data_IF_418553052779
#
_entry.id   IF_418553052779
#
_cell.length_a   1.000
_cell.length_b   1.000
_cell.length_c   1.000
_cell.angle_alpha   90.00
_cell.angle_beta   90.00
_cell.angle_gamma   90.00
#
_symmetry.space_group_name_H-M   'P 1'
#
loop_
_entity.id
_entity.type
_entity.pdbx_description
1 polymer ?
#
# COMPACT_ATOMS: atom_id res chain seq x y z
N UNK A 1 -3.44 -33.24 29.96
CA UNK A 1 -2.29 -33.16 29.23
C UNK A 1 -2.72 -33.95 27.35
N UNK A 2 -3.69 -35.36 27.75
CA UNK A 2 -3.99 -35.79 26.21
C UNK A 2 -5.98 -35.15 26.84
N UNK A 3 -5.71 -34.70 25.39
CA UNK A 3 -7.67 -34.25 25.38
C UNK A 3 -7.68 -34.14 23.85
N UNK A 4 -8.72 -34.82 23.12
CA UNK A 4 -8.70 -34.68 21.97
C UNK A 4 -9.19 -33.68 21.36
N UNK A 5 -8.81 -33.16 19.96
CA UNK A 5 -8.68 -32.54 19.65
C UNK A 5 -10.43 -32.47 18.77
N UNK A 6 -11.09 -31.70 18.71
CA UNK A 6 -11.91 -31.45 17.09
C UNK A 6 -11.61 -31.08 16.19
N UNK A 7 -11.90 -32.16 14.83
CA UNK A 7 -11.46 -31.62 13.60
C UNK A 7 -11.92 -30.23 13.31
N UNK A 8 -10.03 -30.05 12.12
CA UNK A 8 -10.13 -28.36 11.76
C UNK A 8 -10.66 -28.57 10.46
N UNK A 9 -11.45 -27.39 9.64
CA UNK A 9 -11.83 -27.37 9.00
C UNK A 9 -11.00 -27.60 7.59
N UNK A 10 -11.61 -28.40 6.63
CA UNK A 10 -10.56 -29.27 5.86
C UNK A 10 -9.97 -28.04 4.30
N UNK A 11 -10.99 -26.62 4.60
CA UNK A 11 -10.50 -25.49 3.73
C UNK A 11 -9.40 -25.03 4.27
N UNK A 12 -9.26 -25.01 5.48
CA UNK A 12 -8.54 -23.60 6.34
C UNK A 12 -7.05 -23.66 5.70
N UNK A 13 -6.51 -22.70 5.61
CA UNK A 13 -5.10 -22.32 4.91
C UNK A 13 -3.94 -22.93 6.42
N UNK A 14 -3.28 -23.81 5.46
CA UNK A 14 -2.57 -24.74 6.13
C UNK A 14 -0.90 -23.39 6.45
N UNK A 15 -0.25 -23.78 7.30
CA UNK A 15 0.32 -22.81 7.63
C UNK A 15 2.02 -23.28 7.17
N UNK A 16 2.42 -22.78 6.43
CA UNK A 16 3.90 -23.05 5.38
C UNK A 16 4.15 -22.16 4.90
N UNK A 17 5.64 -22.03 5.26
CA UNK A 17 6.62 -20.65 4.68
C UNK A 17 6.78 -21.65 3.27
N UNK A 18 8.05 -20.61 2.92
CA UNK A 18 8.55 -20.92 1.31
C UNK A 18 9.64 -21.83 1.44
N UNK A 19 9.78 -22.77 0.48
CA UNK A 19 10.62 -23.82 0.26
C UNK A 19 11.95 -23.17 -0.53
N UNK A 20 13.26 -22.93 0.23
CA UNK A 20 14.03 -22.50 -0.78
C UNK A 20 14.80 -23.57 -1.75
N UNK A 21 15.08 -24.65 -1.09
CA UNK A 21 15.20 -25.93 -2.16
C UNK A 21 14.53 -26.01 -3.42
N UNK A 22 13.42 -25.05 -3.98
CA UNK A 22 12.71 -24.37 -5.33
C UNK A 22 13.49 -23.25 -5.79
N UNK A 23 15.07 -23.08 -5.11
CA UNK A 23 15.32 -21.95 -5.67
C UNK A 23 15.27 -20.45 -5.23
N UNK A 24 15.34 -19.70 -5.45
CA UNK A 24 15.20 -18.10 -5.25
C UNK A 24 14.01 -18.00 -6.43
N UNK A 25 12.93 -17.46 -5.74
CA UNK A 25 11.90 -16.97 -6.69
C UNK A 25 10.89 -15.85 -5.36
N UNK A 26 10.81 -14.16 -6.11
CA UNK A 26 10.47 -13.91 -4.89
C UNK A 26 9.77 -13.77 -5.22
N UNK A 27 8.59 -13.77 -6.24
CA UNK A 27 7.46 -13.75 -6.38
C UNK A 27 6.37 -15.07 -5.40
N UNK A 28 7.15 -15.87 -5.62
CA UNK A 28 6.87 -17.17 -4.75
C UNK A 28 7.03 -17.14 -3.16
N UNK A 29 7.92 -16.46 -3.19
CA UNK A 29 8.33 -15.84 -1.46
C UNK A 29 7.44 -15.11 -1.01
N UNK A 30 7.04 -14.37 -1.23
CA UNK A 30 6.00 -12.87 -1.29
C UNK A 30 4.89 -13.78 -1.56
N UNK A 31 4.39 -14.50 -2.09
CA UNK A 31 2.61 -15.52 -1.99
C UNK A 31 2.80 -16.27 -0.90
N UNK A 32 3.69 -16.84 -0.48
CA UNK A 32 3.93 -17.56 0.71
C UNK A 32 4.15 -16.76 2.08
N UNK A 33 3.88 -15.57 2.04
CA UNK A 33 3.52 -14.78 3.62
C UNK A 33 2.05 -14.64 3.48
N UNK A 34 1.37 -14.92 3.13
CA UNK A 34 -0.50 -15.43 3.30
C UNK A 34 -0.11 -16.66 4.39
N UNK A 35 0.25 -17.61 4.09
CA UNK A 35 0.46 -19.01 5.10
C UNK A 35 1.73 -19.03 5.65
N UNK A 36 2.59 -17.82 6.02
CA UNK A 36 3.51 -17.94 6.63
C UNK A 36 3.10 -17.59 8.12
N UNK A 37 2.49 -16.67 8.57
CA UNK A 37 1.87 -16.52 10.04
C UNK A 37 2.37 -15.17 10.26
N UNK A 38 1.73 -14.63 11.62
CA UNK A 38 1.83 -13.37 12.37
C UNK A 38 1.73 -12.08 11.34
N UNK A 39 2.92 -11.20 11.03
CA UNK A 39 2.58 -10.02 10.47
C UNK A 39 3.02 -10.53 9.20
N UNK A 40 3.17 -11.96 8.69
CA UNK A 40 3.89 -12.20 7.13
C UNK A 40 2.40 -12.55 6.64
N UNK A 41 1.35 -12.79 7.36
CA UNK A 41 0.03 -13.32 7.03
C UNK A 41 -1.08 -12.14 6.96
N UNK A 42 -0.57 -10.69 7.54
CA UNK A 42 -1.21 -9.58 7.37
C UNK A 42 -1.03 -8.60 6.44
N UNK A 43 0.48 -8.97 5.77
CA UNK A 43 1.41 -8.61 4.60
C UNK A 43 0.35 -8.95 3.27
N UNK A 44 0.41 -10.41 3.32
CA UNK A 44 -0.72 -11.42 2.25
C UNK A 44 -1.97 -10.57 2.40
N UNK A 45 -2.57 -10.72 3.05
CA UNK A 45 -4.22 -9.96 3.28
C UNK A 45 -3.87 -8.64 2.64
N UNK A 46 -2.96 -7.93 3.39
CA UNK A 46 -3.29 -6.26 2.78
C UNK A 46 -2.87 -6.29 0.84
N UNK A 47 -1.77 -7.44 0.25
CA UNK A 47 -1.83 -7.29 -1.22
C UNK A 47 -2.99 -8.01 -1.46
N UNK A 48 -3.58 -9.18 -0.88
CA UNK A 48 -5.24 -9.38 -1.78
C UNK A 48 -6.04 -8.03 -1.61
N UNK A 49 -6.40 -7.37 -0.37
CA UNK A 49 -7.03 -6.32 -0.49
C UNK A 49 -6.98 -5.27 -1.42
N UNK A 50 -5.88 -4.88 -1.74
CA UNK A 50 -5.26 -3.72 -2.63
C UNK A 50 -5.97 -4.09 -3.53
N UNK A 51 -5.51 -5.58 -4.63
CA UNK A 51 -5.77 -6.38 -5.59
C UNK A 51 -7.36 -5.88 -5.88
N UNK A 52 -7.80 -6.12 -5.07
CA UNK A 52 -9.46 -6.11 -4.91
C UNK A 52 -9.57 -4.85 -5.15
N UNK A 53 -9.44 -3.75 -4.35
CA UNK A 53 -9.39 -2.50 -4.87
C UNK A 53 -9.35 -2.03 -6.29
N UNK A 54 -8.17 -2.63 -6.84
CA UNK A 54 -7.22 -2.19 -8.21
C UNK A 54 -8.57 -2.87 -8.96
N UNK A 55 -8.89 -4.37 -8.82
CA UNK A 55 -9.61 -5.09 -9.69
C UNK A 55 -11.36 -4.41 -9.38
N UNK A 56 -11.80 -3.77 -8.34
CA UNK A 56 -13.06 -2.69 -8.19
C UNK A 56 -13.05 -1.42 -9.03
N UNK A 57 -12.00 -1.06 -9.65
CA UNK A 57 -11.70 0.46 -9.71
C UNK A 57 -11.69 0.03 -11.82
N UNK A 58 -11.04 -0.96 -11.92
CA UNK A 58 -10.99 -1.58 -13.55
C UNK A 58 -12.84 -1.80 -13.90
N UNK A 59 -13.81 -2.30 -12.86
CA UNK A 59 -15.35 -2.40 -13.48
C UNK A 59 -15.50 -0.90 -14.10
N UNK A 60 -16.47 -0.78 -15.11
CA UNK A 60 -17.36 0.20 -15.45
C UNK A 60 -18.23 0.89 -14.37
N UNK A 61 -17.86 2.13 -14.03
CA UNK A 61 -18.87 2.88 -13.42
C UNK A 61 -20.18 3.19 -14.16
N UNK A 62 -21.49 2.06 -13.51
CA UNK A 62 -22.71 1.95 -13.77
C UNK A 62 -22.98 3.61 -13.30
N UNK A 63 -22.86 4.93 -13.64
CA UNK A 63 -23.70 5.71 -12.65
C UNK A 63 -25.06 5.67 -12.36
N UNK A 64 -25.64 5.70 -11.17
CA UNK A 64 -27.10 6.29 -11.37
C UNK A 64 -27.67 7.26 -12.05
N UNK A 65 -28.57 7.25 -12.94
CA UNK A 65 -29.45 8.02 -13.83
C UNK A 65 -29.90 8.92 -12.50
N UNK A 66 -29.16 10.13 -12.37
CA UNK A 66 -29.52 11.39 -11.81
C UNK A 66 -29.59 12.56 -12.76
N UNK A 67 -30.65 12.79 -13.20
CA UNK A 67 -30.75 13.47 -14.74
C UNK A 67 -30.26 15.31 -14.02
N UNK A 68 -28.78 15.11 -13.82
CA UNK A 68 -28.63 16.68 -13.27
C UNK A 68 -27.43 16.95 -14.02
N UNK A 69 -27.85 17.98 -15.06
CA UNK A 69 -26.57 18.28 -15.82
C UNK A 69 -25.56 19.03 -15.17
N UNK A 70 -25.13 18.45 -14.20
CA UNK A 70 -23.74 18.98 -13.49
C UNK A 70 -22.18 17.93 -14.50
N UNK A 71 -22.24 18.96 -15.65
CA UNK A 71 -20.67 18.16 -16.26
C UNK A 71 -19.75 17.94 -14.95
N UNK A 72 -19.06 16.82 -14.17
CA UNK A 72 -18.58 16.49 -13.42
C UNK A 72 -16.81 16.62 -14.53
N UNK A 73 -16.23 17.56 -13.51
CA UNK A 73 -14.92 18.22 -13.91
C UNK A 73 -14.31 17.14 -14.63
N UNK A 74 -13.72 17.29 -15.51
CA UNK A 74 -13.07 16.09 -16.77
C UNK A 74 -11.88 15.43 -15.77
N UNK A 75 -11.50 15.71 -14.81
CA UNK A 75 -10.61 15.13 -13.73
C UNK A 75 -11.74 14.60 -12.14
N UNK A 76 -12.84 14.55 -12.69
CA UNK A 76 -13.31 13.94 -11.66
C UNK A 76 -12.91 12.50 -11.03
N UNK A 77 -12.86 12.17 -9.73
CA UNK A 77 -12.39 11.05 -9.46
C UNK A 77 -13.56 9.74 -9.30
N UNK A 78 -15.26 10.93 -9.31
CA UNK A 78 -16.39 9.88 -9.73
C UNK A 78 -16.65 8.70 -11.13
N UNK A 79 -15.71 8.44 -11.82
CA UNK A 79 -15.81 7.53 -12.93
C UNK A 79 -14.95 6.50 -12.67
N UNK A 80 -14.76 6.12 -11.81
CA UNK A 80 -14.38 4.90 -10.97
C UNK A 80 -15.08 4.32 -10.45
N UNK A 81 -15.47 2.52 -10.37
CA UNK A 81 -16.14 2.24 -9.25
C UNK A 81 -15.54 1.69 -8.25
N UNK A 82 -14.15 2.24 -7.87
CA UNK A 82 -13.65 2.52 -6.40
C UNK A 82 -12.48 3.65 -6.22
N UNK A 83 -13.22 4.48 -5.25
CA UNK A 83 -12.71 5.61 -4.87
C UNK A 83 -11.31 5.46 -3.99
N UNK A 84 -9.79 5.25 -4.05
CA UNK A 84 -8.94 5.08 -3.35
C UNK A 84 -8.31 6.39 -2.50
N UNK A 85 -8.00 6.48 -1.86
CA UNK A 85 -7.53 7.23 -0.74
C UNK A 85 -6.26 6.80 -0.58
N UNK A 86 -4.86 7.51 -0.56
CA UNK A 86 -3.79 7.17 -0.37
C UNK A 86 -3.47 8.22 0.91
N UNK A 87 -3.29 7.49 2.46
CA UNK A 87 -2.50 8.53 3.35
C UNK A 87 -1.70 8.27 4.05
N UNK A 88 -0.42 9.12 3.87
CA UNK A 88 1.13 8.97 4.65
C UNK A 88 0.92 10.13 5.13
N UNK A 89 2.30 10.03 6.29
CA UNK A 89 2.61 10.58 7.70
C UNK A 89 4.15 11.44 6.80
N UNK A 90 4.35 12.73 7.33
CA UNK A 90 5.38 13.41 6.63
C UNK A 90 7.24 12.59 6.27
N UNK A 91 7.36 11.96 7.27
CA UNK A 91 8.51 11.24 7.62
C UNK A 91 8.57 10.22 6.07
N UNK A 92 7.71 9.41 5.42
CA UNK A 92 7.68 8.49 4.75
C UNK A 92 8.16 9.37 3.17
N UNK A 93 7.67 10.72 3.46
CA UNK A 93 8.26 11.52 1.85
C UNK A 93 9.48 11.98 2.64
N UNK A 94 10.39 11.86 3.87
CA UNK A 94 12.02 12.33 3.69
C UNK A 94 12.37 10.92 3.44
N UNK A 95 11.76 9.73 3.19
CA UNK A 95 12.29 8.70 3.53
C UNK A 95 12.08 7.89 1.65
N UNK A 96 12.83 7.29 1.25
CA UNK A 96 12.37 6.82 -0.50
C UNK A 96 11.38 6.01 -0.47
N UNK A 97 10.07 5.63 0.65
CA UNK A 97 8.87 5.85 -0.01
C UNK A 97 8.71 6.80 -0.44
N UNK A 98 9.12 7.76 -0.49
CA UNK A 98 8.80 9.57 -1.61
C UNK A 98 8.61 8.39 -3.55
N UNK A 99 9.73 8.12 -3.53
CA UNK A 99 9.39 7.58 -5.14
C UNK A 99 8.24 6.79 -5.51
N UNK A 100 7.51 5.35 -4.66
CA UNK A 100 6.83 4.61 -4.38
C UNK A 100 5.49 5.25 -4.83
N UNK A 101 4.91 6.44 -3.81
CA UNK A 101 3.74 7.56 -3.79
C UNK A 101 3.61 8.16 -5.08
N UNK A 102 5.20 8.89 -5.42
CA UNK A 102 5.45 9.95 -6.76
C UNK A 102 4.82 8.75 -7.93
N UNK A 103 5.18 7.70 -7.68
CA UNK A 103 4.78 6.39 -8.89
C UNK A 103 3.50 6.16 -8.68
N UNK A 104 2.86 5.81 -8.00
CA UNK A 104 1.30 5.79 -7.99
C UNK A 104 0.07 6.98 -7.75
N UNK A 105 0.77 7.97 -7.68
CA UNK A 105 -0.12 9.73 -8.34
C UNK A 105 0.65 9.95 -9.33
N UNK A 106 1.42 9.89 -10.54
CA UNK A 106 2.15 9.85 -11.44
C UNK A 106 1.17 9.23 -12.49
N UNK A 107 0.84 7.66 -11.94
CA UNK A 107 -0.19 7.17 -12.86
C UNK A 107 -1.82 6.99 -12.79
N UNK A 108 -1.87 8.00 -11.76
CA UNK A 108 -3.22 7.74 -11.36
C UNK A 108 -3.61 6.47 -10.54
N UNK A 109 -3.33 6.02 -9.69
CA UNK A 109 -3.21 4.75 -9.18
C UNK A 109 -4.30 5.24 -7.97
N UNK A 110 -4.06 6.10 -7.66
CA UNK A 110 -5.21 7.08 -6.46
C UNK A 110 -5.59 8.11 -6.39
N UNK A 111 -6.75 8.54 -5.89
CA UNK A 111 -7.76 9.29 -5.72
C UNK A 111 -7.47 10.29 -5.57
N UNK A 112 -7.00 10.35 -4.01
CA UNK A 112 -6.95 11.45 -3.17
C UNK A 112 -5.83 10.91 -2.23
N UNK A 113 -4.53 12.00 -1.86
CA UNK A 113 -3.63 11.87 -1.20
C UNK A 113 -4.20 12.78 0.32
N UNK A 114 -3.47 12.18 1.12
CA UNK A 114 -4.06 12.67 2.60
C UNK A 114 -2.74 12.60 3.46
N UNK A 115 -1.97 13.92 3.63
CA UNK A 115 -0.62 13.98 4.26
C UNK A 115 -0.76 15.15 5.15
N UNK A 116 0.22 15.43 6.00
CA UNK A 116 0.79 16.59 7.10
C UNK A 116 1.52 17.40 6.06
N UNK A 117 1.96 18.32 6.63
CA UNK A 117 2.84 19.72 6.03
C UNK A 117 3.72 19.52 5.66
N UNK A 118 4.79 18.45 6.40
CA UNK A 118 5.83 17.88 6.04
C UNK A 118 5.67 16.82 5.13
N UNK A 119 4.79 16.69 4.62
CA UNK A 119 4.82 15.28 2.86
C UNK A 119 4.50 16.47 2.22
N UNK A 120 4.34 17.72 2.14
CA UNK A 120 4.36 18.47 1.04
C UNK A 120 5.17 19.05 0.92
N UNK A 121 6.31 19.88 1.73
CA UNK A 121 7.41 20.53 1.50
C UNK A 121 8.23 20.03 1.34
N UNK A 122 8.53 18.66 1.81
CA UNK A 122 9.73 17.60 1.67
C UNK A 122 9.84 17.49 0.40
N UNK A 123 8.86 16.93 0.03
CA UNK A 123 8.63 16.69 -1.41
C UNK A 123 9.36 17.96 -2.50
N UNK A 124 8.62 19.15 -2.32
CA UNK A 124 9.31 20.37 -3.14
C UNK A 124 11.07 20.48 -2.48
N UNK A 125 11.14 20.28 -1.27
CA UNK A 125 12.42 20.27 -1.05
C UNK A 125 13.62 19.40 -1.49
N UNK A 126 13.08 17.94 -2.02
CA UNK A 126 13.89 17.12 -2.45
C UNK A 126 13.85 17.48 -4.02
N UNK A 127 12.96 18.28 -4.68
CA UNK A 127 13.45 18.74 -6.45
C UNK A 127 14.66 19.97 -6.64
N UNK A 128 14.98 20.70 -5.33
CA UNK A 128 15.82 21.39 -5.20
C UNK A 128 16.85 20.74 -4.66
N UNK A 129 17.40 19.87 -4.03
CA UNK A 129 18.28 18.97 -2.72
C UNK A 129 18.40 18.09 -2.73
N UNK A 130 19.14 17.58 -2.16
CA UNK A 130 19.05 15.67 -1.89
C UNK A 130 18.72 15.80 -0.28
N UNK A 131 17.98 14.67 0.36
CA UNK A 131 18.40 14.71 1.54
C UNK A 131 19.56 12.98 2.02
N UNK A 132 20.25 13.30 2.91
CA UNK A 132 21.15 12.16 3.20
C UNK A 132 20.37 11.07 4.54
N UNK A 133 21.17 9.91 4.70
CA UNK A 133 21.00 9.23 5.42
C UNK A 133 22.03 9.58 6.81
N UNK A 134 20.97 9.55 8.09
CA UNK A 134 21.70 9.84 9.15
C UNK A 134 21.99 8.82 10.17
N UNK A 135 22.34 8.94 11.54
CA UNK A 135 22.02 7.83 12.53
C UNK A 135 21.25 8.39 13.22
N UNK A 136 20.83 7.81 14.18
CA UNK A 136 19.34 7.76 15.65
C UNK A 136 19.98 8.58 16.53
N UNK A 137 21.59 8.13 16.93
CA UNK A 137 22.53 8.69 17.66
C UNK A 137 22.99 9.73 17.09
N UNK A 138 22.89 10.20 16.92
CA UNK A 138 23.67 11.32 16.13
C UNK A 138 23.52 12.93 17.62
N UNK A 139 24.48 12.99 18.27
CA UNK A 139 23.88 14.11 18.88
C UNK A 139 23.29 15.41 18.28
N UNK A 140 21.93 16.13 18.85
CA UNK A 140 22.18 17.30 18.24
C UNK A 140 23.02 18.31 18.38
N UNK A 141 23.84 18.42 19.42
CA UNK A 141 24.69 19.90 19.30
C UNK A 141 25.70 19.66 18.04
N UNK A 142 25.80 18.43 17.47
CA UNK A 142 26.92 18.61 16.49
C UNK A 142 25.98 18.63 15.05
N UNK A 143 24.86 18.43 15.30
CA UNK A 143 23.96 18.81 13.78
C UNK A 143 23.25 20.28 13.37
N UNK A 144 23.51 21.31 14.75
CA UNK A 144 23.01 22.54 14.67
C UNK A 144 24.44 23.69 14.63
#
# INVERSE_FOLDING_TARGET
VYRHSVPFPEDAPKVQGYDFNQGVNYKALMQSFYNTGFQATHFGQAVREINRMIEKRKQPWNAPDKGDGEKHPPFCPCRSSCTIFLGYTSNMISSGVRESIRFLAQHRMVDVLVTTAGGIEEDLIKCFAPLYLGDFHMSGKDLL
#
